data_IF_076607621151
#
_entry.id   IF_076607621151
#
_cell.length_a   1.000
_cell.length_b   1.000
_cell.length_c   1.000
_cell.angle_alpha   90.00
_cell.angle_beta   90.00
_cell.angle_gamma   90.00
#
_symmetry.space_group_name_H-M   'P 1'
#
loop_
_entity.id
_entity.type
_entity.pdbx_description
1 polymer ?
#
# COMPACT_ATOMS: atom_id res chain seq x y z
N UNK A 1 40.05 -2.48 -15.43
CA UNK A 1 40.04 -0.71 -15.15
C UNK A 1 38.97 -0.90 -14.08
N UNK A 2 39.09 -0.94 -12.68
CA UNK A 2 38.24 -0.88 -11.40
C UNK A 2 36.61 -0.59 -11.95
N UNK A 3 35.65 -1.47 -11.61
CA UNK A 3 34.23 -1.33 -11.74
C UNK A 3 34.18 0.15 -11.06
N UNK A 4 33.16 0.61 -11.49
CA UNK A 4 32.18 1.91 -10.89
C UNK A 4 31.30 1.94 -11.02
N UNK A 5 29.95 2.06 -10.04
CA UNK A 5 28.49 2.17 -10.33
C UNK A 5 27.86 3.50 -9.99
N UNK A 6 27.50 4.06 -10.93
CA UNK A 6 26.88 5.13 -11.16
C UNK A 6 25.49 5.57 -10.75
N UNK A 7 24.89 5.77 -9.46
CA UNK A 7 23.21 6.22 -9.23
C UNK A 7 23.25 7.26 -9.35
N UNK A 8 22.25 8.05 -10.37
CA UNK A 8 21.69 9.87 -9.86
C UNK A 8 20.31 9.60 -9.61
N UNK A 9 19.53 10.31 -9.36
CA UNK A 9 20.76 11.13 -7.81
C UNK A 9 20.79 10.14 -6.62
N UNK A 10 22.10 10.19 -5.95
CA UNK A 10 22.49 9.12 -5.11
C UNK A 10 21.39 9.27 -3.54
N UNK A 11 20.55 10.67 -3.61
CA UNK A 11 19.71 11.01 -2.45
C UNK A 11 18.43 11.68 -3.23
N UNK A 12 17.37 10.50 -3.14
CA UNK A 12 16.02 11.14 -3.92
C UNK A 12 14.91 10.81 -2.79
N UNK A 13 13.81 11.22 -3.40
CA UNK A 13 12.63 10.65 -2.56
C UNK A 13 12.34 9.31 -2.99
N UNK A 14 11.64 9.04 -1.83
CA UNK A 14 11.40 7.21 -1.98
C UNK A 14 10.77 6.53 -3.23
N UNK A 15 10.12 7.61 -3.72
CA UNK A 15 9.15 7.52 -4.33
C UNK A 15 9.43 7.99 -6.26
N UNK A 16 10.35 9.19 -5.53
CA UNK A 16 10.55 9.49 -7.37
C UNK A 16 11.78 8.48 -7.93
N UNK A 17 11.65 8.37 -9.45
CA UNK A 17 12.56 7.28 -10.49
C UNK A 17 14.30 7.98 -9.84
N UNK A 18 15.38 7.00 -10.33
CA UNK A 18 16.52 7.40 -10.22
C UNK A 18 16.02 7.86 -11.60
N UNK A 19 17.46 9.19 -12.28
CA UNK A 19 17.51 9.26 -13.45
C UNK A 19 19.04 8.50 -13.93
N UNK A 20 19.58 7.61 -13.55
CA UNK A 20 20.85 6.85 -13.68
C UNK A 20 20.60 5.71 -13.05
N UNK A 21 21.30 4.66 -13.31
CA UNK A 21 21.90 3.56 -13.05
C UNK A 21 22.18 2.81 -13.78
N UNK A 22 23.64 2.98 -13.75
CA UNK A 22 24.70 1.94 -14.05
C UNK A 22 25.37 1.33 -14.07
N UNK A 23 26.44 0.65 -14.10
CA UNK A 23 28.29 -0.53 -14.03
C UNK A 23 28.94 0.54 -15.42
N UNK A 24 30.27 0.81 -14.90
CA UNK A 24 31.35 1.17 -16.03
C UNK A 24 32.19 0.30 -15.34
N UNK A 25 33.13 -0.02 -16.56
CA UNK A 25 34.57 -0.67 -16.24
C UNK A 25 34.99 -1.85 -15.93
N UNK A 26 33.43 -2.90 -16.19
CA UNK A 26 33.54 -4.20 -16.17
C UNK A 26 34.26 -5.10 -17.35
N UNK A 27 34.44 -6.04 -17.52
CA UNK A 27 35.49 -6.77 -18.30
C UNK A 27 34.47 -7.22 -19.17
N UNK A 28 34.53 -7.13 -20.82
CA UNK A 28 33.56 -7.14 -21.63
C UNK A 28 33.45 -8.65 -21.80
N UNK A 29 32.25 -9.06 -22.18
CA UNK A 29 31.84 -10.78 -22.23
C UNK A 29 31.64 -11.67 -21.08
N UNK A 30 31.55 -11.04 -19.89
CA UNK A 30 31.47 -11.70 -18.63
C UNK A 30 30.21 -11.36 -18.06
N UNK A 31 29.92 -12.27 -17.00
CA UNK A 31 28.34 -12.48 -16.62
C UNK A 31 28.73 -11.40 -15.07
N UNK A 32 28.22 -10.58 -14.42
CA UNK A 32 27.83 -10.11 -13.26
C UNK A 32 26.79 -9.98 -12.95
N UNK A 33 26.93 -9.68 -11.15
CA UNK A 33 25.63 -9.76 -10.34
C UNK A 33 25.59 -8.67 -10.03
N UNK A 34 24.45 -8.20 -10.06
CA UNK A 34 24.08 -6.47 -9.45
C UNK A 34 23.03 -6.63 -8.23
N UNK A 35 23.24 -6.41 -6.84
CA UNK A 35 22.31 -6.50 -5.87
C UNK A 35 21.97 -5.67 -5.23
N UNK A 36 20.63 -5.42 -4.67
CA UNK A 36 20.55 -3.81 -4.03
C UNK A 36 20.09 -4.66 -2.73
N UNK A 37 20.42 -4.53 -1.63
CA UNK A 37 19.55 -4.44 -0.25
C UNK A 37 19.42 -3.03 0.29
N UNK A 38 18.37 -3.23 0.99
CA UNK A 38 17.89 -2.41 2.03
C UNK A 38 17.91 -2.39 3.08
N UNK A 39 19.00 -1.66 4.17
CA UNK A 39 19.82 -1.70 5.25
C UNK A 39 18.55 -1.55 6.01
N UNK A 40 18.15 -2.67 6.77
CA UNK A 40 16.88 -2.16 7.60
C UNK A 40 17.06 -3.10 8.65
N UNK A 41 15.95 -3.32 10.26
CA UNK A 41 16.13 -4.35 10.76
C UNK A 41 15.44 -5.42 10.30
N UNK A 42 14.93 -5.09 8.94
CA UNK A 42 14.16 -6.54 8.01
C UNK A 42 14.72 -6.03 6.94
N UNK A 43 15.92 -7.02 6.62
CA UNK A 43 16.51 -6.72 5.17
C UNK A 43 15.47 -7.46 4.40
N UNK A 44 15.39 -6.54 3.47
CA UNK A 44 15.25 -6.80 1.99
C UNK A 44 16.02 -7.03 0.90
N UNK A 45 16.25 -7.39 0.29
CA UNK A 45 17.18 -8.05 -1.26
C UNK A 45 16.44 -8.27 -2.48
N UNK A 46 17.30 -7.67 -3.97
CA UNK A 46 16.79 -7.68 -5.09
C UNK A 46 18.12 -8.15 -5.66
N UNK A 47 18.26 -8.95 -6.80
CA UNK A 47 19.61 -9.15 -7.28
C UNK A 47 18.61 -9.12 -8.76
N UNK A 48 19.83 -9.24 -10.07
CA UNK A 48 19.91 -9.54 -10.99
C UNK A 48 21.01 -9.72 -11.90
N UNK A 49 20.85 -10.56 -12.69
CA UNK A 49 22.14 -10.90 -13.57
C UNK A 49 22.55 -10.68 -15.17
N UNK A 50 23.50 -10.55 -15.34
CA UNK A 50 23.75 -9.14 -16.81
C UNK A 50 24.62 -9.97 -16.99
N UNK A 51 25.05 -10.19 -18.12
CA UNK A 51 26.57 -9.99 -19.31
C UNK A 51 26.51 -8.81 -20.08
N UNK A 52 27.99 -8.08 -19.87
CA UNK A 52 28.80 -6.97 -20.55
C UNK A 52 28.48 -6.91 -21.69
N UNK A 53 28.65 -6.25 -22.95
CA UNK A 53 28.71 -6.23 -24.13
C UNK A 53 30.52 -5.69 -24.37
N UNK A 54 30.70 -5.25 -25.35
CA UNK A 54 32.21 -5.06 -25.52
C UNK A 54 32.87 -4.03 -24.68
N UNK A 55 31.79 -3.14 -24.17
CA UNK A 55 31.98 -1.71 -23.69
C UNK A 55 31.88 -1.98 -22.53
N UNK A 56 32.27 -3.07 -21.52
CA UNK A 56 32.41 -3.76 -20.35
C UNK A 56 31.30 -2.64 -19.64
N UNK A 57 29.93 -2.78 -19.98
CA UNK A 57 28.63 -1.64 -18.97
C UNK A 57 27.66 -2.31 -18.77
N UNK A 58 27.06 -2.34 -17.96
CA UNK A 58 25.23 -2.52 -17.71
C UNK A 58 24.74 -1.42 -17.80
N UNK A 59 23.87 -0.95 -18.02
CA UNK A 59 22.46 -0.09 -17.56
C UNK A 59 21.23 -0.49 -17.28
N UNK A 60 21.35 -0.34 -16.57
CA UNK A 60 19.30 -1.09 -15.97
C UNK A 60 18.27 -0.42 -16.72
N UNK A 61 18.80 0.59 -16.96
CA UNK A 61 17.38 1.69 -18.30
C UNK A 61 17.27 0.82 -19.41
N UNK A 62 18.15 0.54 -20.20
CA UNK A 62 18.85 -0.19 -21.71
C UNK A 62 18.96 -1.59 -21.30
N UNK A 63 19.58 -1.86 -20.70
CA UNK A 63 19.69 -3.86 -20.64
C UNK A 63 18.71 -5.06 -19.69
N UNK A 64 17.98 -5.57 -20.08
CA UNK A 64 17.84 -5.99 -19.57
C UNK A 64 18.38 -7.19 -18.99
N UNK A 65 18.60 -7.40 -17.49
CA UNK A 65 18.62 -9.39 -16.91
C UNK A 65 18.31 -10.63 -18.05
N UNK A 66 19.16 -10.83 -17.56
CA UNK A 66 19.33 -12.62 -18.25
C UNK A 66 18.31 -13.55 -16.92
N UNK A 67 18.63 -13.45 -16.25
CA UNK A 67 17.55 -13.92 -14.85
C UNK A 67 17.86 -12.86 -13.99
N UNK A 68 16.70 -13.22 -12.65
CA UNK A 68 16.70 -12.72 -11.38
C UNK A 68 15.25 -11.85 -11.01
N UNK A 69 15.78 -10.97 -10.25
CA UNK A 69 14.16 -10.56 -9.49
C UNK A 69 13.01 -10.00 -10.60
N UNK A 70 13.75 -9.29 -10.98
CA UNK A 70 13.04 -8.48 -12.14
C UNK A 70 13.22 -8.92 -13.84
N UNK A 71 12.26 -8.66 -14.70
CA UNK A 71 12.37 -8.68 -16.09
C UNK A 71 12.33 -7.57 -16.59
N UNK A 72 13.24 -7.59 -17.98
CA UNK A 72 13.03 -6.54 -18.75
C UNK A 72 13.92 -5.34 -18.51
N UNK A 73 14.33 -4.17 -19.24
CA UNK A 73 15.07 -3.05 -19.28
C UNK A 73 14.30 -2.32 -17.96
N UNK A 74 14.84 -2.32 -16.96
CA UNK A 74 14.11 -1.22 -15.61
C UNK A 74 15.29 -0.54 -14.72
N UNK A 75 15.16 0.87 -14.59
CA UNK A 75 15.94 1.14 -13.71
C UNK A 75 16.03 1.38 -12.08
N UNK A 76 14.56 1.09 -12.23
CA UNK A 76 13.90 1.15 -10.87
C UNK A 76 13.30 -0.83 -10.74
N UNK A 77 14.13 -1.58 -11.52
CA UNK A 77 13.78 -2.67 -11.26
C UNK A 77 14.01 -3.83 -10.34
N UNK A 78 15.23 -3.40 -9.68
CA UNK A 78 15.73 -3.94 -8.26
C UNK A 78 14.78 -3.20 -7.09
N UNK A 79 14.56 -2.24 -7.05
CA UNK A 79 13.75 -1.57 -6.43
C UNK A 79 12.04 -2.13 -6.07
N UNK A 80 11.45 -2.53 -6.73
CA UNK A 80 10.38 -3.03 -7.67
C UNK A 80 10.28 -4.47 -6.93
N UNK A 81 11.85 -4.94 -7.28
CA UNK A 81 11.87 -6.44 -7.12
C UNK A 81 12.17 -6.64 -5.63
N UNK A 82 12.12 -5.95 -4.61
CA UNK A 82 12.53 -6.00 -3.31
C UNK A 82 11.83 -7.30 -2.60
N UNK A 83 12.69 -8.35 -2.04
CA UNK A 83 12.20 -9.55 -1.76
C UNK A 83 12.75 -9.61 -0.28
N UNK A 84 12.18 -10.14 0.73
CA UNK A 84 12.45 -10.44 2.26
C UNK A 84 13.71 -10.92 2.22
N UNK A 85 14.66 -10.86 2.66
CA UNK A 85 15.90 -11.56 2.62
C UNK A 85 15.69 -12.95 3.02
N UNK A 86 15.98 -14.03 2.63
CA UNK A 86 15.81 -15.26 3.19
C UNK A 86 16.12 -15.83 4.57
N UNK A 87 17.46 -15.41 5.18
CA UNK A 87 17.73 -15.16 6.35
C UNK A 87 17.08 -14.50 7.43
N UNK A 88 16.21 -13.87 7.37
CA UNK A 88 15.17 -12.70 8.01
C UNK A 88 13.84 -13.65 8.32
N UNK A 89 13.71 -13.71 9.30
CA UNK A 89 12.16 -14.47 10.03
C UNK A 89 11.01 -14.37 8.69
N UNK A 90 11.18 -15.59 7.93
CA UNK A 90 9.65 -15.20 7.23
C UNK A 90 8.23 -14.63 7.26
N UNK A 91 7.98 -14.29 6.60
CA UNK A 91 6.12 -13.67 6.74
C UNK A 91 6.54 -12.44 7.47
N UNK A 92 8.05 -11.37 8.15
CA UNK A 92 8.16 -10.36 8.22
C UNK A 92 7.69 -9.35 7.53
N UNK A 93 7.40 -7.82 7.81
CA UNK A 93 7.02 -6.76 7.22
C UNK A 93 7.99 -5.76 7.04
N UNK A 94 8.42 -4.59 6.21
CA UNK A 94 8.60 -3.61 6.21
C UNK A 94 7.74 -2.63 7.22
N UNK A 95 8.39 -2.37 8.19
CA UNK A 95 7.02 -1.53 9.23
C UNK A 95 8.44 -0.13 9.47
N UNK A 96 7.69 0.68 8.79
CA UNK A 96 8.05 2.06 8.84
C UNK A 96 7.05 3.01 9.80
N UNK A 97 7.14 2.48 11.17
CA UNK A 97 6.35 3.24 12.06
C UNK A 97 6.79 3.18 13.65
N UNK A 98 7.30 4.37 13.75
CA UNK A 98 7.70 5.77 13.12
C UNK A 98 8.04 5.66 12.03
N UNK A 99 7.52 6.41 11.17
CA UNK A 99 8.38 6.33 9.38
C UNK A 99 9.44 7.02 10.07
N UNK A 100 10.77 6.88 9.20
CA UNK A 100 12.12 6.99 9.40
C UNK A 100 11.94 8.56 8.20
N UNK A 101 12.96 9.25 8.44
CA UNK A 101 13.33 10.58 7.23
C UNK A 101 13.90 9.89 6.01
N UNK A 102 14.66 8.95 6.26
CA UNK A 102 15.28 7.53 4.77
C UNK A 102 15.56 6.46 5.10
N UNK A 103 15.73 5.74 3.99
CA UNK A 103 16.26 4.51 3.89
C UNK A 103 17.62 4.34 2.84
N UNK A 104 18.26 3.58 4.41
CA UNK A 104 19.57 3.15 3.30
C UNK A 104 19.66 2.25 2.68
N UNK A 105 20.19 2.42 1.39
CA UNK A 105 20.53 0.80 0.22
C UNK A 105 21.85 0.91 -0.17
N UNK A 106 22.22 -0.53 -0.39
CA UNK A 106 23.48 -1.11 -0.74
C UNK A 106 23.35 -1.40 -1.25
N UNK A 107 24.05 -0.76 -2.65
CA UNK A 107 24.09 -1.25 -4.22
C UNK A 107 25.69 -1.97 -4.16
N UNK A 108 25.68 -3.62 -4.61
CA UNK A 108 27.08 -4.16 -4.51
C UNK A 108 27.16 -4.99 -5.86
N UNK A 109 28.05 -4.94 -6.15
CA UNK A 109 28.41 -5.79 -8.25
C UNK A 109 29.17 -6.71 -7.48
N UNK A 110 28.87 -7.80 -8.35
CA UNK A 110 30.02 -9.30 -7.82
C UNK A 110 30.22 -9.98 -9.46
N UNK A 111 31.26 -10.19 -9.75
CA UNK A 111 32.12 -11.21 -11.05
C UNK A 111 31.53 -12.53 -10.53
N UNK A 112 30.72 -13.11 -11.34
CA UNK A 112 30.37 -14.32 -10.70
C UNK A 112 31.43 -15.73 -10.78
N UNK A 113 33.15 -15.46 -11.16
CA UNK A 113 33.94 -16.31 -10.91
C UNK A 113 34.54 -15.92 -9.86
N UNK A 114 33.85 -14.71 -8.65
CA UNK A 114 34.97 -14.32 -7.66
C UNK A 114 33.79 -14.40 -6.29
N UNK A 115 34.17 -14.46 -5.07
CA UNK A 115 33.26 -14.55 -4.15
C UNK A 115 32.99 -12.98 -3.23
N UNK A 116 33.82 -11.95 -3.63
CA UNK A 116 33.96 -10.51 -3.26
C UNK A 116 33.32 -9.41 -4.58
N UNK A 117 32.63 -8.82 -3.84
CA UNK A 117 31.78 -7.49 -4.71
C UNK A 117 33.38 -7.03 -5.26
N UNK A 118 33.18 -6.47 -6.26
CA UNK A 118 34.32 -5.92 -7.19
C UNK A 118 33.74 -4.24 -6.90
N UNK A 119 32.84 -3.84 -6.68
CA UNK A 119 32.11 -2.30 -6.00
C UNK A 119 30.77 -2.24 -5.24
N UNK A 120 30.92 -1.40 -4.52
CA UNK A 120 29.62 -1.31 -3.45
C UNK A 120 29.27 0.44 -3.47
N UNK A 121 28.37 0.43 -3.45
CA UNK A 121 28.23 2.15 -3.15
C UNK A 121 26.67 2.22 -2.13
N UNK A 122 26.61 2.87 -1.15
CA UNK A 122 25.50 3.05 -0.68
C UNK A 122 24.83 4.56 -1.40
N UNK A 123 23.45 4.36 -1.23
CA UNK A 123 22.27 5.30 -1.27
C UNK A 123 21.65 5.66 -0.23
N UNK A 124 20.73 6.77 -0.56
CA UNK A 124 19.58 7.28 0.56
C UNK A 124 18.74 7.67 -0.50
N UNK A 125 17.31 6.77 0.24
CA UNK A 125 16.05 7.14 -0.31
C UNK A 125 14.81 8.16 0.74
N UNK A 126 14.76 8.81 0.64
CA UNK A 126 14.39 9.89 1.21
C UNK A 126 12.61 9.39 1.42
N UNK A 127 11.89 9.10 2.72
CA UNK A 127 10.72 8.68 2.88
C UNK A 127 10.00 9.59 3.59
N UNK A 128 10.27 10.57 4.14
CA UNK A 128 9.66 11.94 4.56
C UNK A 128 10.34 12.99 4.64
N UNK A 129 9.98 13.84 3.35
CA UNK A 129 11.00 14.98 3.12
C UNK A 129 10.81 15.62 5.00
N UNK A 130 12.44 16.58 4.45
CA UNK A 130 12.13 17.39 5.14
C UNK A 130 11.40 18.72 5.78
N UNK A 131 10.80 19.11 4.74
CA UNK A 131 9.75 20.42 4.37
C UNK A 131 8.19 19.16 5.18
N UNK A 132 8.18 18.21 5.38
CA UNK A 132 6.84 17.32 6.20
C UNK A 132 6.73 17.36 7.33
N UNK A 133 5.75 18.15 7.96
CA UNK A 133 6.03 17.69 9.60
C UNK A 133 5.20 16.47 9.72
N UNK A 134 5.79 15.62 11.04
CA UNK A 134 5.06 14.57 11.63
C UNK A 134 4.73 14.81 12.82
N UNK A 135 3.46 14.89 13.08
CA UNK A 135 2.84 14.82 14.83
C UNK A 135 2.53 13.83 15.09
N UNK A 136 2.39 13.38 16.52
CA UNK A 136 1.53 12.30 17.23
C UNK A 136 0.39 13.24 17.68
N UNK A 137 -0.51 12.58 17.08
CA UNK A 137 -1.93 12.99 17.71
C UNK A 137 -2.53 11.80 18.76
N UNK A 138 -2.88 12.73 20.09
CA UNK A 138 -3.80 12.45 20.85
C UNK A 138 -4.57 13.18 21.68
N UNK A 139 -5.74 13.22 20.74
CA UNK A 139 -7.03 14.07 20.67
C UNK A 139 -8.07 13.61 21.63
N UNK A 140 -8.76 14.09 22.84
CA UNK A 140 -9.78 13.12 23.63
C UNK A 140 -9.59 11.44 23.61
N UNK A 141 -10.24 10.75 22.57
CA UNK A 141 -10.01 9.43 22.03
C UNK A 141 -9.52 9.09 20.95
N UNK A 142 -9.27 10.44 20.10
CA UNK A 142 -8.35 9.85 19.15
C UNK A 142 -7.06 9.84 18.81
N UNK A 143 -6.81 8.26 18.40
CA UNK A 143 -5.07 8.43 18.53
C UNK A 143 -4.71 8.43 17.35
N UNK A 144 -3.77 8.81 16.69
CA UNK A 144 -2.81 8.79 15.03
C UNK A 144 -1.76 9.61 15.06
N UNK A 145 -1.48 9.70 13.88
CA UNK A 145 -0.14 9.99 13.50
C UNK A 145 -0.35 11.79 12.39
N UNK A 146 -0.21 13.00 12.93
CA UNK A 146 -0.27 13.25 11.28
C UNK A 146 0.61 13.78 10.94
N UNK A 147 0.21 14.38 9.38
CA UNK A 147 1.67 14.74 8.25
C UNK A 147 1.12 15.64 7.57
N UNK A 148 1.79 16.95 7.58
CA UNK A 148 1.44 18.05 6.58
C UNK A 148 2.90 18.75 6.50
N UNK A 149 2.84 19.39 4.85
CA UNK A 149 3.82 20.01 4.19
C UNK A 149 3.49 21.41 5.46
N UNK A 150 5.18 21.79 6.00
CA UNK A 150 5.67 22.82 7.15
C UNK A 150 5.17 24.26 6.70
N UNK A 151 5.45 24.43 4.96
CA UNK A 151 5.04 25.86 4.75
C UNK A 151 4.11 25.64 3.75
N UNK A 152 2.76 26.33 3.89
CA UNK A 152 1.54 26.20 3.27
C UNK A 152 1.02 27.57 3.32
N UNK A 153 0.33 28.07 2.01
CA UNK A 153 0.02 29.61 2.33
C UNK A 153 -2.07 29.39 2.33
N UNK A 154 -2.72 28.27 2.10
CA UNK A 154 -4.06 27.72 2.39
C UNK A 154 -3.94 26.76 3.25
N UNK A 155 -5.52 26.82 3.51
CA UNK A 155 -5.85 25.66 3.65
C UNK A 155 -5.61 24.54 3.26
N UNK A 156 -5.24 23.73 3.90
CA UNK A 156 -5.00 22.00 2.94
C UNK A 156 -5.84 21.03 3.03
N UNK A 157 -6.32 20.54 1.92
CA UNK A 157 -7.40 19.21 1.87
C UNK A 157 -6.68 17.76 2.65
N UNK A 158 -7.66 17.69 3.29
CA UNK A 158 -7.46 16.46 4.33
C UNK A 158 -7.70 15.21 3.93
N UNK A 159 -7.21 14.55 3.96
CA UNK A 159 -6.80 12.95 3.86
C UNK A 159 -6.78 12.41 5.64
N UNK A 160 -8.07 11.45 5.38
CA UNK A 160 -7.89 10.58 6.32
C UNK A 160 -7.18 9.14 6.07
N UNK A 161 -6.48 8.53 6.47
CA UNK A 161 -5.48 7.45 5.93
C UNK A 161 -5.99 5.72 6.99
N UNK A 162 -6.61 5.27 6.60
CA UNK A 162 -6.69 3.94 7.47
C UNK A 162 -6.19 2.64 7.14
N UNK A 163 -5.21 2.01 8.08
CA UNK A 163 -4.76 0.51 7.36
C UNK A 163 -5.58 -0.26 7.89
N UNK A 164 -5.14 -1.16 7.06
CA UNK A 164 -5.70 -2.69 7.75
C UNK A 164 -5.43 -3.21 8.91
N UNK A 165 -5.73 -4.62 8.75
CA UNK A 165 -5.47 -5.50 10.04
C UNK A 165 -3.38 -5.55 10.29
N UNK A 166 -2.85 -5.29 11.10
CA UNK A 166 -1.46 -4.82 11.69
C UNK A 166 -1.60 -3.94 12.47
N UNK A 167 -2.71 -2.75 12.13
CA UNK A 167 -2.31 -1.03 13.07
C UNK A 167 -2.16 -0.48 12.30
N UNK A 168 -1.80 0.71 12.74
CA UNK A 168 -1.29 1.86 11.72
C UNK A 168 -0.20 1.59 11.05
N UNK A 169 -0.02 2.12 9.93
CA UNK A 169 1.13 2.77 9.41
C UNK A 169 1.13 4.07 9.02
N UNK A 170 2.44 4.63 8.95
CA UNK A 170 2.41 5.92 8.58
C UNK A 170 3.24 6.42 7.29
N UNK A 171 4.33 5.51 6.68
CA UNK A 171 4.67 5.66 5.71
C UNK A 171 3.68 6.26 3.78
N UNK A 172 2.16 5.85 3.57
CA UNK A 172 1.39 6.09 2.81
C UNK A 172 0.91 7.76 3.19
N UNK A 173 0.48 8.34 5.02
CA UNK A 173 0.23 9.85 5.25
C UNK A 173 1.80 10.40 4.62
N UNK A 174 2.82 10.15 5.19
CA UNK A 174 3.93 10.61 4.88
C UNK A 174 4.25 11.13 3.25
N UNK A 175 4.28 10.10 2.68
CA UNK A 175 3.87 9.94 0.88
C UNK A 175 2.93 11.14 0.55
N UNK A 176 1.29 11.26 1.36
CA UNK A 176 0.66 12.13 0.73
C UNK A 176 0.66 13.30 1.43
N UNK A 177 1.38 13.76 2.39
CA UNK A 177 1.72 15.23 2.56
C UNK A 177 2.50 15.54 1.70
N UNK A 178 3.84 14.92 1.64
CA UNK A 178 4.80 15.64 0.64
C UNK A 178 4.04 15.70 -1.02
N UNK A 179 2.33 15.37 -0.94
CA UNK A 179 2.00 15.89 -1.88
C UNK A 179 1.45 16.81 -2.10
N UNK A 180 1.17 17.56 -1.16
CA UNK A 180 0.45 19.13 -0.26
C UNK A 180 -0.96 19.09 0.94
N UNK A 181 -1.13 17.60 0.87
CA UNK A 181 -2.34 17.18 1.75
C UNK A 181 -2.18 17.37 3.27
N UNK A 182 -2.99 17.28 4.00
CA UNK A 182 -3.19 17.39 5.75
C UNK A 182 -3.34 15.95 5.32
N UNK A 183 -2.79 15.04 6.29
CA UNK A 183 -2.97 13.46 6.22
C UNK A 183 -3.22 13.02 7.79
N UNK A 184 -4.35 12.43 8.11
CA UNK A 184 -4.32 11.85 9.39
C UNK A 184 -4.05 10.43 9.33
N UNK A 185 -3.20 9.64 9.63
CA UNK A 185 -3.03 8.34 9.79
C UNK A 185 -3.61 7.69 11.35
N UNK A 186 -5.05 7.33 11.05
CA UNK A 186 -5.49 6.82 12.28
C UNK A 186 -5.35 5.74 12.70
N UNK A 187 -4.60 5.54 13.84
CA UNK A 187 -4.68 4.49 14.90
C UNK A 187 -6.39 3.60 15.28
N UNK A 188 -6.43 2.45 14.79
CA UNK A 188 -7.68 2.27 14.59
C UNK A 188 -8.12 1.31 16.49
N UNK A 189 -7.11 0.56 16.58
CA UNK A 189 -7.01 -0.52 17.60
C UNK A 189 -5.55 -0.66 17.96
N UNK A 190 -5.12 -0.98 19.21
CA UNK A 190 -3.92 -1.52 19.88
C UNK A 190 -2.61 -0.55 19.81
N UNK A 191 -2.81 0.62 19.73
CA UNK A 191 -1.96 1.47 19.95
C UNK A 191 -1.35 2.23 21.23
N UNK A 192 -3.16 2.64 21.89
CA UNK A 192 -2.80 3.30 22.80
C UNK A 192 -4.06 2.49 23.88
N UNK A 193 -4.07 2.14 25.00
CA UNK A 193 -5.26 1.82 26.19
C UNK A 193 -6.35 2.65 25.78
N UNK A 194 -6.10 3.53 25.26
CA UNK A 194 -8.00 4.43 24.88
C UNK A 194 -8.40 3.82 23.89
N UNK A 195 -8.29 2.75 22.98
CA UNK A 195 -8.25 2.17 21.86
C UNK A 195 -8.81 0.90 22.30
N UNK A 196 -9.58 0.26 21.18
CA UNK A 196 -10.24 -1.21 21.53
C UNK A 196 -8.75 -2.00 21.10
N UNK A 197 -9.16 -3.15 21.78
CA UNK A 197 -7.24 -3.94 21.84
C UNK A 197 -7.65 -4.95 20.36
N UNK A 198 -8.53 -4.95 20.16
CA UNK A 198 -8.96 -5.61 18.60
C UNK A 198 -9.68 -4.68 17.94
N UNK A 199 -9.70 -5.16 16.25
CA UNK A 199 -9.98 -4.70 15.33
C UNK A 199 -11.96 -4.54 15.11
N UNK A 200 -11.98 -5.70 15.85
CA UNK A 200 -14.18 -6.03 15.85
C UNK A 200 -14.30 -5.11 17.01
N UNK A 201 -13.74 -4.46 17.72
CA UNK A 201 -14.69 -3.65 18.65
C UNK A 201 -14.52 -1.90 18.45
N UNK A 202 -14.22 -1.69 16.80
CA UNK A 202 -13.92 -0.65 17.01
C UNK A 202 -15.19 0.32 16.13
N UNK A 203 -15.89 1.32 17.11
CA UNK A 203 -17.09 1.62 16.35
C UNK A 203 -17.26 2.83 15.17
N UNK A 204 -18.20 2.72 14.36
CA UNK A 204 -18.33 3.89 13.12
C UNK A 204 -17.96 5.23 13.77
N UNK A 205 -17.91 5.65 15.03
CA UNK A 205 -17.94 6.66 15.51
C UNK A 205 -17.64 6.99 15.93
N UNK A 206 -15.97 6.17 15.99
CA UNK A 206 -14.79 6.61 16.09
C UNK A 206 -14.58 7.51 14.82
N UNK A 207 -14.21 6.77 13.58
CA UNK A 207 -14.44 7.31 12.62
C UNK A 207 -14.86 8.88 12.21
N UNK A 208 -15.90 8.96 12.61
CA UNK A 208 -16.94 9.93 12.66
C UNK A 208 -16.07 11.00 13.16
N UNK A 209 -15.96 10.93 14.48
CA UNK A 209 -15.01 11.29 15.16
C UNK A 209 -13.89 12.28 14.61
N UNK A 210 -13.31 11.25 14.04
CA UNK A 210 -12.06 11.72 13.39
C UNK A 210 -12.16 12.41 12.01
N UNK A 211 -12.85 12.18 11.41
CA UNK A 211 -13.11 12.88 10.26
C UNK A 211 -13.48 14.28 10.80
N UNK A 212 -14.44 14.49 11.51
CA UNK A 212 -15.48 15.69 12.56
C UNK A 212 -13.82 16.66 12.81
N UNK A 213 -13.18 15.89 13.68
CA UNK A 213 -11.65 16.46 13.57
C UNK A 213 -11.11 17.38 13.09
N UNK A 214 -10.16 16.14 11.66
CA UNK A 214 -9.80 16.83 10.99
C UNK A 214 -10.18 17.99 9.55
N UNK A 215 -11.68 18.20 9.53
CA UNK A 215 -12.66 18.82 8.22
C UNK A 215 -12.58 19.99 9.87
N UNK A 216 -12.46 20.17 11.00
CA UNK A 216 -12.52 21.55 11.76
C UNK A 216 -11.42 21.98 12.42
N UNK A 217 -10.26 21.98 11.51
CA UNK A 217 -8.75 22.23 11.49
C UNK A 217 -8.62 23.56 11.06
N UNK A 218 -8.20 24.48 11.49
CA UNK A 218 -8.11 25.96 11.08
C UNK A 218 -7.33 26.11 9.68
N UNK A 219 -6.12 25.01 9.58
CA UNK A 219 -5.04 24.64 8.59
C UNK A 219 -5.78 23.60 7.90
N UNK A 220 -6.75 22.75 7.49
CA UNK A 220 -7.24 22.24 6.91
C UNK A 220 -8.81 22.95 6.21
N UNK A 221 -8.97 22.17 5.20
CA UNK A 221 -10.47 22.88 4.58
C UNK A 221 -11.40 21.94 5.08
N UNK A 222 -13.30 22.24 4.95
CA UNK A 222 -14.43 21.36 5.92
C UNK A 222 -14.37 19.76 5.47
N UNK A 223 -14.09 19.63 4.24
CA UNK A 223 -14.05 18.08 3.51
C UNK A 223 -13.06 17.14 3.49
N UNK A 224 -13.03 16.30 3.53
CA UNK A 224 -11.97 15.13 3.34
C UNK A 224 -12.07 14.00 2.38
N UNK A 225 -11.05 13.25 1.80
CA UNK A 225 -11.09 12.26 1.43
C UNK A 225 -10.79 10.96 2.33
N UNK A 226 -10.98 9.86 2.27
CA UNK A 226 -10.72 8.48 2.65
C UNK A 226 -10.01 7.65 2.10
N UNK A 227 -8.87 7.11 3.00
CA UNK A 227 -8.49 6.00 1.75
C UNK A 227 -7.88 4.85 2.50
N UNK A 228 -8.02 3.74 2.15
CA UNK A 228 -7.93 2.53 2.69
C UNK A 228 -7.33 1.17 2.16
N UNK A 229 -6.86 0.36 3.03
CA UNK A 229 -5.92 -0.99 2.26
C UNK A 229 -6.85 -2.37 3.36
N UNK A 230 -7.47 -3.21 1.97
CA UNK A 230 -8.02 -4.47 3.48
C UNK A 230 -8.70 -3.56 3.69
N UNK A 231 -8.81 -4.03 5.44
CA UNK A 231 -9.98 -3.44 6.35
C UNK A 231 -10.16 -2.14 6.52
N UNK A 232 -8.75 -1.56 6.21
CA UNK A 232 -9.09 0.23 6.52
C UNK A 232 -9.49 0.73 4.31
N UNK A 233 -9.65 -0.11 3.83
CA UNK A 233 -10.47 0.13 2.54
C UNK A 233 -11.78 -0.21 2.85
N UNK A 234 -12.55 -0.79 3.55
CA UNK A 234 -13.52 -1.33 4.05
C UNK A 234 -13.74 -0.25 5.13
N UNK A 235 -13.62 0.11 6.00
CA UNK A 235 -13.57 1.47 6.55
C UNK A 235 -14.14 2.77 5.60
N UNK A 236 -12.88 3.03 4.49
CA UNK A 236 -13.30 4.32 3.87
C UNK A 236 -13.96 4.56 3.15
N UNK A 237 -15.02 3.63 2.63
CA UNK A 237 -16.16 3.84 1.98
C UNK A 237 -17.45 3.31 3.29
N UNK A 238 -17.17 3.17 4.23
CA UNK A 238 -18.63 2.02 5.10
C UNK A 238 -18.34 3.71 5.72
N UNK A 239 -17.48 4.73 6.23
CA UNK A 239 -17.48 6.06 6.63
C UNK A 239 -18.11 7.01 5.70
N UNK A 240 -17.79 6.96 4.36
CA UNK A 240 -18.27 7.89 3.18
C UNK A 240 -19.33 7.87 3.59
N UNK A 241 -20.56 6.28 3.57
CA UNK A 241 -21.50 6.56 3.60
C UNK A 241 -22.49 6.70 4.65
N UNK A 242 -21.60 7.59 5.40
CA UNK A 242 -22.47 8.02 6.74
C UNK A 242 -21.88 9.58 7.57
N UNK A 243 -20.89 10.02 6.16
CA UNK A 243 -20.53 11.53 6.56
C UNK A 243 -20.51 12.45 5.12
N UNK A 244 -21.61 13.34 5.36
CA UNK A 244 -21.42 14.37 4.11
C UNK A 244 -20.44 15.20 3.80
N UNK A 245 -19.35 14.80 5.05
CA UNK A 245 -17.82 16.07 4.76
C UNK A 245 -17.38 14.70 4.29
N UNK A 246 -17.49 13.94 3.61
CA UNK A 246 -16.36 13.03 3.09
C UNK A 246 -16.79 13.28 1.43
N UNK A 247 -15.67 13.50 0.96
CA UNK A 247 -15.82 14.32 -0.43
C UNK A 247 -15.69 12.81 -1.49
N UNK A 248 -14.65 12.06 -1.39
CA UNK A 248 -14.27 11.19 -1.67
C UNK A 248 -13.95 9.44 -1.04
N UNK A 249 -13.81 8.28 -1.44
CA UNK A 249 -13.33 7.42 -0.46
C UNK A 249 -12.51 6.49 -1.44
N UNK A 250 -11.15 6.16 -1.16
CA UNK A 250 -10.39 4.98 -1.68
C UNK A 250 -10.39 3.97 -0.98
N UNK A 251 -10.60 2.84 -2.00
CA UNK A 251 -10.83 1.21 -0.92
C UNK A 251 -9.46 0.19 -2.07
N UNK A 252 -8.25 -0.20 -1.59
CA UNK A 252 -7.81 -0.64 -1.80
C UNK A 252 -7.56 -2.01 -1.64
N UNK A 253 -8.30 -2.99 -2.21
CA UNK A 253 -8.39 -4.53 -1.60
C UNK A 253 -9.76 -4.31 -0.57
N UNK A 254 -10.44 -3.27 -0.37
CA UNK A 254 -11.58 -3.79 0.78
C UNK A 254 -12.35 -4.85 0.49
N UNK A 255 -13.16 -5.58 1.86
CA UNK A 255 -14.06 -6.45 1.59
C UNK A 255 -15.49 -5.43 1.45
N UNK A 256 -16.16 -5.82 -0.14
CA UNK A 256 -17.69 -5.28 -0.41
C UNK A 256 -18.87 -5.11 0.59
N UNK A 257 -18.88 -5.95 1.71
CA UNK A 257 -19.40 -6.28 3.12
C UNK A 257 -18.94 -6.31 4.19
N UNK A 258 -19.69 -6.68 5.02
CA UNK A 258 -19.41 -7.05 6.63
C UNK A 258 -19.04 -8.63 6.71
N UNK A 259 -17.45 -8.75 6.82
CA UNK A 259 -17.26 -10.17 7.02
C UNK A 259 -16.16 -10.61 8.18
N UNK A 260 -16.28 -11.68 8.52
CA UNK A 260 -15.16 -11.90 10.14
C UNK A 260 -14.72 -11.01 10.41
N UNK A 261 -13.28 -10.52 9.29
CA UNK A 261 -12.69 -9.58 9.55
C UNK A 261 -13.13 -7.96 10.41
N UNK A 262 -14.53 -7.72 9.36
CA UNK A 262 -15.21 -6.63 9.14
C UNK A 262 -16.02 -6.19 10.07
N UNK A 263 -16.46 -6.92 11.54
CA UNK A 263 -17.08 -6.92 11.73
C UNK A 263 -17.32 -5.32 12.73
N UNK A 264 -18.08 -4.03 11.80
CA UNK A 264 -18.18 -2.67 12.18
C UNK A 264 -19.11 -2.56 12.81
N UNK A 265 -19.31 -2.24 14.15
CA UNK A 265 -20.07 -1.52 15.04
C UNK A 265 -19.92 -0.07 14.64
N UNK A 266 -21.97 0.07 15.39
CA UNK A 266 -22.58 1.18 15.02
C UNK A 266 -23.87 1.62 15.97
N UNK A 267 -23.50 2.47 16.53
CA UNK A 267 -23.97 2.38 17.70
C UNK A 267 -24.00 1.65 19.09
N UNK A 268 -23.06 0.99 19.16
CA UNK A 268 -22.83 -0.77 20.56
C UNK A 268 -23.00 -1.57 19.79
N UNK A 269 -23.26 -1.63 18.80
CA UNK A 269 -24.08 -3.17 17.68
C UNK A 269 -23.09 -3.16 16.78
N UNK A 270 -22.92 -4.46 16.80
CA UNK A 270 -22.45 -5.10 15.63
C UNK A 270 -23.50 -5.04 14.16
N UNK A 271 -22.79 -4.88 13.00
CA UNK A 271 -23.59 -4.81 12.25
C UNK A 271 -23.84 -6.33 11.24
N UNK A 272 -24.71 -6.36 10.89
CA UNK A 272 -25.32 -7.55 10.32
C UNK A 272 -24.11 -8.09 9.30
N UNK A 273 -23.07 -9.17 9.59
CA UNK A 273 -22.06 -9.67 8.85
C UNK A 273 -22.31 -11.11 8.74
N UNK A 274 -22.00 -11.28 7.71
CA UNK A 274 -21.84 -12.96 6.96
C UNK A 274 -21.48 -13.85 7.72
N UNK A 275 -21.89 -14.97 8.34
CA UNK A 275 -21.58 -16.10 8.95
C UNK A 275 -20.53 -16.94 8.55
N UNK A 276 -19.68 -17.72 8.63
CA UNK A 276 -18.80 -18.21 8.10
C UNK A 276 -19.53 -19.93 8.31
N UNK A 277 -20.25 -20.51 7.51
CA UNK A 277 -20.51 -21.56 7.21
C UNK A 277 -19.72 -22.85 7.70
N UNK A 278 -19.82 -23.99 7.24
CA UNK A 278 -18.58 -25.45 7.91
C UNK A 278 -18.49 -25.12 6.22
N UNK A 279 -19.43 -25.46 5.07
CA UNK A 279 -19.15 -25.18 3.68
C UNK A 279 -18.12 -24.43 3.63
N UNK A 280 -18.29 -23.18 3.94
CA UNK A 280 -17.21 -21.93 3.73
C UNK A 280 -15.95 -22.08 4.36
N UNK A 281 -15.58 -22.27 5.11
CA UNK A 281 -14.61 -22.80 6.08
C UNK A 281 -13.89 -23.89 5.72
N UNK A 282 -14.54 -25.03 4.93
CA UNK A 282 -13.91 -25.72 4.19
C UNK A 282 -13.07 -25.65 2.76
N UNK A 283 -13.23 -24.71 2.48
CA UNK A 283 -12.85 -23.56 1.18
C UNK A 283 -11.59 -23.25 1.71
N UNK A 284 -11.28 -22.72 2.48
CA UNK A 284 -9.86 -22.48 3.22
C UNK A 284 -8.62 -23.19 2.59
N UNK A 285 -7.85 -22.61 1.55
CA UNK A 285 -6.80 -23.25 1.07
C UNK A 285 -5.37 -22.99 1.81
N UNK A 286 -4.39 -24.07 1.95
CA UNK A 286 -2.82 -24.20 2.12
C UNK A 286 -2.34 -24.21 0.76
N UNK A 287 -1.68 -23.48 0.64
CA UNK A 287 -0.39 -23.31 -0.18
C UNK A 287 0.97 -23.29 0.31
N UNK A 288 1.52 -24.42 -0.20
CA UNK A 288 3.13 -24.38 0.97
C UNK A 288 2.77 -23.90 2.41
N UNK A 289 1.94 -24.84 2.85
CA UNK A 289 1.94 -24.31 4.91
C UNK A 289 1.33 -22.95 5.24
N UNK A 290 1.05 -21.99 3.79
CA UNK A 290 0.22 -20.70 4.19
C UNK A 290 -0.80 -20.79 3.79
N UNK A 291 -1.60 -20.21 4.14
CA UNK A 291 -3.45 -20.01 4.27
C UNK A 291 -3.48 -18.63 3.85
N UNK A 292 -4.37 -19.19 2.60
CA UNK A 292 -5.10 -18.69 1.39
C UNK A 292 -6.65 -18.39 2.31
N UNK A 293 -7.48 -17.57 2.22
CA UNK A 293 -9.15 -16.98 2.86
C UNK A 293 -9.57 -16.70 1.56
N UNK A 294 -9.20 -16.33 0.10
CA UNK A 294 -9.81 -15.96 -0.78
C UNK A 294 -11.03 -17.01 -1.24
N UNK A 295 -10.96 -18.16 -1.75
CA UNK A 295 -11.98 -19.17 -1.81
C UNK A 295 -12.60 -19.20 -0.59
N UNK A 296 -12.67 -19.25 0.88
CA UNK A 296 -13.16 -19.08 2.09
C UNK A 296 -14.11 -18.40 1.95
N UNK A 297 -13.73 -16.86 1.80
CA UNK A 297 -14.49 -15.91 1.97
C UNK A 297 -15.41 -15.60 0.25
N UNK A 298 -15.28 -16.63 -1.24
CA UNK A 298 -15.94 -16.54 -2.09
C UNK A 298 -16.87 -17.13 -2.03
N UNK A 299 -17.33 -18.57 -1.15
CA UNK A 299 -18.21 -19.25 -1.07
C UNK A 299 -19.19 -18.74 0.15
N UNK A 300 -18.97 -17.95 0.73
CA UNK A 300 -19.79 -17.24 1.86
C UNK A 300 -20.70 -16.73 0.75
N UNK A 301 -21.93 -16.97 1.37
CA UNK A 301 -23.46 -16.08 0.92
C UNK A 301 -23.51 -15.05 2.19
N UNK A 302 -23.24 -13.77 0.88
CA UNK A 302 -23.17 -12.63 1.57
C UNK A 302 -25.01 -12.36 0.57
N UNK A 303 -25.83 -11.91 2.05
CA UNK A 303 -27.04 -11.07 0.89
C UNK A 303 -27.31 -9.87 1.46
N UNK A 304 -27.98 -9.11 0.74
CA UNK A 304 -28.07 -7.30 1.01
C UNK A 304 -27.94 -6.70 2.65
N UNK A 305 -28.77 -7.44 3.36
CA UNK A 305 -28.31 -7.03 4.69
C UNK A 305 -26.38 -6.73 5.12
N UNK A 306 -25.76 -7.48 4.77
CA UNK A 306 -24.03 -7.70 4.69
C UNK A 306 -23.35 -6.74 4.09
N UNK A 307 -24.22 -6.50 3.06
CA UNK A 307 -23.45 -5.26 2.06
C UNK A 307 -23.42 -3.88 2.39
N UNK A 308 -22.37 -2.94 2.32
CA UNK A 308 -22.14 -1.85 2.57
C UNK A 308 -23.12 -1.17 1.63
N UNK A 309 -24.05 -0.38 2.12
CA UNK A 309 -24.94 0.79 1.26
C UNK A 309 -24.16 1.19 0.08
N UNK A 310 -23.35 1.06 -0.32
CA UNK A 310 -22.30 2.65 -1.39
C UNK A 310 -23.29 3.09 -2.22
N UNK A 311 -24.88 2.46 -2.26
CA UNK A 311 -26.00 3.91 -3.19
C UNK A 311 -26.14 4.47 -2.53
N UNK A 312 -26.11 4.57 -1.35
CA UNK A 312 -26.04 5.72 -0.04
C UNK A 312 -25.32 6.80 -0.60
N UNK A 313 -24.08 7.09 -1.05
CA UNK A 313 -23.34 7.95 -1.49
C UNK A 313 -24.16 9.01 -1.71
N UNK A 314 -24.12 10.28 -1.00
CA UNK A 314 -24.34 11.50 -2.05
C UNK A 314 -23.66 12.01 -3.05
N UNK A 315 -24.71 12.69 -3.90
CA UNK A 315 -23.97 13.39 -5.44
C UNK A 315 -22.82 13.82 -5.23
N UNK A 316 -22.45 14.69 -4.44
CA UNK A 316 -21.52 15.02 -4.32
C UNK A 316 -19.97 13.94 -3.84
N UNK A 317 -20.47 12.60 -3.82
CA UNK A 317 -19.35 11.75 -3.29
C UNK A 317 -18.99 10.88 -4.43
N UNK A 318 -17.83 10.52 -4.25
CA UNK A 318 -17.02 9.52 -5.30
C UNK A 318 -16.20 8.43 -4.59
N UNK A 319 -16.62 7.35 -5.45
CA UNK A 319 -15.89 6.02 -4.61
C UNK A 319 -14.58 5.80 -5.63
N UNK A 320 -13.41 5.30 -5.46
CA UNK A 320 -12.17 4.70 -6.29
C UNK A 320 -12.51 3.29 -5.87
N UNK A 321 -12.70 1.96 -6.47
CA UNK A 321 -12.29 0.76 -5.75
C UNK A 321 -11.29 0.17 -6.63
N UNK A 322 -10.15 -0.47 -6.00
CA UNK A 322 -8.93 -0.69 -6.71
C UNK A 322 -8.99 -2.10 -6.11
N UNK A 323 -9.29 -3.41 -7.28
CA UNK A 323 -9.18 -5.00 -7.05
C UNK A 323 -7.36 -5.28 -7.39
N UNK A 324 -7.05 -6.74 -7.21
CA UNK A 324 -6.44 -7.40 -7.60
C UNK A 324 -6.73 -8.52 -7.98
N UNK A 325 -6.64 -8.72 -8.23
CA UNK A 325 -6.77 -10.54 -9.43
C UNK A 325 -6.12 -12.02 -8.91
N UNK A 326 -4.71 -11.22 -8.02
CA UNK A 326 -3.57 -12.53 -7.59
C UNK A 326 -3.67 -12.02 -5.99
N UNK A 327 -4.86 -11.57 -5.28
CA UNK A 327 -5.79 -11.65 -3.88
C UNK A 327 -5.80 -13.05 -3.41
N UNK A 328 -4.79 -13.50 -2.04
CA UNK A 328 -5.07 -14.65 -1.83
C UNK A 328 -5.56 -14.46 -0.30
N UNK A 329 -5.55 -13.09 0.16
CA UNK A 329 -6.39 -12.64 1.51
C UNK A 329 -8.37 -12.89 1.13
N UNK A 330 -8.39 -11.98 0.56
CA UNK A 330 -9.91 -11.73 -0.31
C UNK A 330 -9.88 -11.89 -1.50
N UNK A 331 -11.72 -12.44 -2.02
CA UNK A 331 -11.79 -12.31 -3.63
C UNK A 331 -11.92 -11.11 -3.88
N UNK A 332 -11.18 -10.11 -4.08
CA UNK A 332 -11.67 -8.83 -4.10
C UNK A 332 -11.74 -8.55 -5.42
N UNK A 333 -11.81 -9.07 -6.98
CA UNK A 333 -12.56 -8.50 -8.03
C UNK A 333 -14.06 -9.32 -7.80
N UNK A 334 -14.39 -10.45 -7.25
CA UNK A 334 -15.81 -10.52 -7.00
C UNK A 334 -16.77 -9.67 -6.25
N UNK A 335 -15.52 -9.18 -5.49
CA UNK A 335 -15.94 -7.91 -4.20
C UNK A 335 -16.65 -6.63 -5.33
N UNK A 336 -15.66 -6.56 -5.86
CA UNK A 336 -15.91 -5.24 -6.94
C UNK A 336 -17.12 -5.47 -8.33
N UNK A 337 -17.36 -6.57 -8.84
CA UNK A 337 -18.19 -7.04 -9.46
C UNK A 337 -20.02 -6.95 -8.54
N UNK A 338 -19.50 -7.31 -7.86
CA UNK A 338 -21.20 -6.85 -6.78
C UNK A 338 -21.16 -5.59 -6.31
N UNK A 339 -20.45 -4.67 -6.17
CA UNK A 339 -20.02 -3.06 -6.22
C UNK A 339 -20.56 -2.82 -7.64
N UNK A 340 -20.18 -3.54 -8.97
CA UNK A 340 -20.32 -2.02 -9.57
C UNK A 340 -21.99 -2.75 -10.09
N UNK A 341 -22.48 -4.04 -9.83
CA UNK A 341 -23.37 -5.06 -9.87
C UNK A 341 -24.98 -4.16 -9.18
N UNK A 342 -24.56 -3.40 -7.61
CA UNK A 342 -25.28 -2.35 -7.00
C UNK A 342 -25.50 -1.04 -7.44
N UNK A 343 -24.06 -0.48 -8.13
CA UNK A 343 -24.30 1.02 -8.12
C UNK A 343 -25.26 1.30 -9.49
N UNK A 344 -24.94 0.10 -10.71
CA UNK A 344 -25.99 0.29 -11.70
C UNK A 344 -27.32 -0.31 -11.37
N UNK A 345 -27.60 -1.12 -10.83
CA UNK A 345 -28.96 -1.46 -10.20
C UNK A 345 -29.72 0.22 -9.60
N UNK A 346 -28.90 0.99 -9.14
CA UNK A 346 -29.12 2.38 -8.30
C UNK A 346 -29.08 3.54 -9.25
N UNK A 347 -28.25 3.23 -10.49
CA UNK A 347 -28.08 4.59 -11.39
C UNK A 347 -27.18 5.22 -11.36
N UNK A 348 -25.97 4.57 -10.51
CA UNK A 348 -25.20 5.70 -10.25
C UNK A 348 -23.57 5.25 -10.46
N UNK A 349 -23.52 5.12 -11.38
CA UNK A 349 -22.15 4.39 -12.15
C UNK A 349 -21.49 5.25 -12.53
N UNK A 350 -21.49 6.51 -12.59
CA UNK A 350 -21.13 8.01 -12.33
C UNK A 350 -20.35 8.61 -10.85
N UNK A 351 -20.80 7.65 -9.84
CA UNK A 351 -20.18 7.97 -8.57
C UNK A 351 -18.97 7.00 -8.51
N UNK A 352 -19.02 5.85 -9.19
CA UNK A 352 -18.20 4.49 -8.90
C UNK A 352 -16.97 4.32 -10.03
N UNK A 353 -16.04 4.69 -9.56
CA UNK A 353 -14.62 4.06 -10.16
C UNK A 353 -13.96 3.16 -9.99
N UNK A 354 -13.42 2.52 -10.63
CA UNK A 354 -12.51 1.32 -10.25
C UNK A 354 -11.34 0.89 -11.58
N UNK A 355 -10.58 0.16 -10.67
CA UNK A 355 -9.39 -0.48 -11.46
C UNK A 355 -9.23 -1.90 -11.13
N UNK A 356 -8.41 -2.47 -11.63
CA UNK A 356 -7.76 -3.99 -11.88
C UNK A 356 -5.96 -4.20 -11.81
N UNK A 357 -5.49 -4.57 -10.82
CA UNK A 357 -4.68 -4.79 -10.80
C UNK A 357 -4.13 -6.35 -11.21
N UNK A 358 -4.33 -6.43 -11.98
CA UNK A 358 -4.18 -7.82 -12.91
C UNK A 358 -3.07 -9.34 -12.74
N UNK A 359 -2.47 -8.82 -11.91
CA UNK A 359 -1.06 -9.57 -11.53
C UNK A 359 -0.30 -8.33 -9.80
N UNK A 360 -1.70 -8.09 -9.45
CA UNK A 360 -1.63 -6.95 -7.77
C UNK A 360 -1.61 -8.27 -6.67
N UNK A 361 -0.91 -8.23 -5.98
CA UNK A 361 -1.49 -8.60 -4.86
C UNK A 361 -2.54 -8.31 -3.59
N UNK A 362 -2.59 -8.89 -2.54
CA UNK A 362 -3.55 -8.15 -1.08
C UNK A 362 -3.27 -6.82 -0.72
N UNK A 363 -1.42 -6.22 -0.83
CA UNK A 363 -0.95 -5.33 -0.35
C UNK A 363 -0.32 -4.44 -1.20
N UNK A 364 -0.97 -4.04 -2.07
CA UNK A 364 -0.61 -2.85 -2.86
C UNK A 364 -0.76 -1.19 -2.26
N UNK A 365 0.68 -1.36 -1.54
CA UNK A 365 1.24 0.17 -0.63
C UNK A 365 2.31 0.78 -2.10
N UNK A 366 2.66 2.17 -1.40
CA UNK A 366 3.14 3.09 -2.43
C UNK A 366 4.05 2.56 -3.02
N UNK A 367 4.24 3.12 -4.44
CA UNK A 367 5.56 3.04 -5.38
C UNK A 367 6.70 2.60 -4.18
N UNK A 368 7.40 1.65 -4.90
CA UNK A 368 8.79 1.12 -4.41
C UNK A 368 8.43 0.64 -2.86
N UNK A 369 7.50 0.23 -2.44
CA UNK A 369 7.51 -0.08 -1.21
C UNK A 369 7.75 -1.82 -1.28
N UNK A 370 8.33 -2.32 -0.64
CA UNK A 370 8.51 -4.12 -0.69
C UNK A 370 7.09 -4.49 -1.21
N UNK A 371 7.05 -5.57 -1.51
CA UNK A 371 6.16 -6.15 -1.42
C UNK A 371 5.90 -7.53 -1.26
N UNK A 372 5.37 -7.99 -0.41
CA UNK A 372 5.07 -8.92 1.13
C UNK A 372 4.36 -9.91 0.33
N UNK A 373 4.10 -11.05 -0.20
CA UNK A 373 3.14 -11.91 -0.49
C UNK A 373 2.65 -13.11 0.55
N UNK A 374 3.44 -13.17 1.27
CA UNK A 374 3.60 -13.88 2.76
C UNK A 374 3.36 -12.96 4.23
N UNK A 375 2.68 -12.69 5.14
CA UNK A 375 2.77 -12.93 6.41
C UNK A 375 2.06 -13.22 7.69
N UNK A 376 3.19 -13.16 8.81
CA UNK A 376 3.00 -13.88 9.87
C UNK A 376 2.04 -12.76 10.38
N UNK A 377 1.09 -13.40 10.81
CA UNK A 377 -0.15 -12.79 11.45
C UNK A 377 -0.84 -13.77 12.57
N UNK A 378 -0.91 -13.02 13.75
CA UNK A 378 -1.39 -14.00 14.74
C UNK A 378 -1.37 -15.64 14.82
N UNK A 379 -0.04 -16.32 14.21
CA UNK A 379 0.29 -17.55 14.88
C UNK A 379 -0.02 -18.23 13.44
N UNK A 380 0.29 -17.39 12.08
CA UNK A 380 -0.59 -18.24 10.88
C UNK A 380 0.63 -17.15 10.01
N UNK A 381 1.27 -17.96 9.02
CA UNK A 381 1.64 -17.02 7.49
C UNK A 381 0.09 -17.12 6.73
N UNK A 382 -0.16 -16.23 6.41
CA UNK A 382 -0.98 -15.85 5.30
C UNK A 382 -0.80 -15.18 3.97
N UNK A 383 -1.40 -16.23 2.80
CA UNK A 383 -0.81 -15.56 2.38
C UNK A 383 -1.44 -14.46 0.83
N UNK A 384 -0.82 -13.65 0.56
CA UNK A 384 -1.62 -12.20 0.17
C UNK A 384 -1.29 -12.28 -1.14
N UNK A 385 -0.80 -13.34 -1.60
CA UNK A 385 -0.89 -13.83 -3.15
C UNK A 385 0.33 -12.96 -3.84
N UNK A 386 0.49 -12.55 -5.37
CA UNK A 386 1.35 -11.87 -6.00
C UNK A 386 2.60 -12.53 -6.30
N UNK A 387 3.09 -11.84 -7.28
CA UNK A 387 4.95 -12.11 -7.35
C UNK A 387 5.23 -10.92 -6.99
N UNK A 388 6.35 -10.42 -6.28
CA UNK A 388 6.71 -9.35 -5.59
C UNK A 388 6.95 -8.43 -6.63
N UNK A 389 8.00 -8.91 -7.34
CA UNK A 389 8.49 -7.75 -8.95
C UNK A 389 6.83 -6.94 -9.72
N UNK A 390 6.14 -8.53 -9.79
CA UNK A 390 5.42 -7.94 -10.72
C UNK A 390 3.96 -7.44 -10.27
N UNK A 391 3.87 -7.38 -8.95
CA UNK A 391 2.63 -6.57 -7.94
C UNK A 391 3.24 -5.40 -7.85
N UNK A 392 4.75 -5.21 -7.60
CA UNK A 392 5.47 -4.11 -7.26
C UNK A 392 5.37 -2.89 -8.89
N UNK A 393 5.28 -3.49 -10.28
CA UNK A 393 4.96 -2.88 -11.27
C UNK A 393 3.31 -2.41 -11.28
N UNK A 394 2.19 -3.38 -10.87
CA UNK A 394 0.72 -3.02 -10.55
C UNK A 394 0.62 -1.93 -9.73
N UNK A 395 1.38 -2.43 -8.11
CA UNK A 395 1.90 -0.90 -7.20
C UNK A 395 2.43 0.53 -8.22
N UNK A 396 3.33 0.66 -9.03
CA UNK A 396 3.57 1.57 -9.91
C UNK A 396 2.57 2.04 -10.47
N UNK A 397 1.65 1.46 -11.82
CA UNK A 397 0.96 1.36 -12.29
C UNK A 397 -0.60 2.48 -11.42
N UNK A 398 -0.85 1.63 -10.64
CA UNK A 398 -2.04 2.18 -10.32
C UNK A 398 -2.05 3.56 -9.31
N UNK A 399 -1.12 3.96 -8.51
CA UNK A 399 -0.74 5.07 -7.94
C UNK A 399 -1.12 6.67 -8.61
N UNK A 400 -0.49 6.43 -9.40
CA UNK A 400 -0.92 7.70 -10.37
C UNK A 400 -2.70 7.89 -10.56
N UNK A 401 -2.99 6.99 -10.91
CA UNK A 401 -5.20 7.16 -10.94
C UNK A 401 -5.61 7.02 -9.24
N UNK A 402 -4.67 6.88 -8.66
CA UNK A 402 -5.52 7.12 -7.67
C UNK A 402 -5.39 8.49 -7.05
N UNK A 403 -3.71 9.16 -7.02
CA UNK A 403 -3.49 10.36 -6.95
C UNK A 403 -4.31 11.36 -7.78
N UNK A 404 -4.46 11.03 -9.11
CA UNK A 404 -5.28 11.72 -9.97
C UNK A 404 -6.98 11.60 -9.20
N UNK A 405 -7.61 10.93 -8.86
CA UNK A 405 -8.76 10.43 -8.16
C UNK A 405 -8.76 11.62 -7.16
N UNK A 406 -7.66 11.56 -6.04
CA UNK A 406 -7.65 11.89 -4.73
C UNK A 406 -7.83 13.88 -5.73
N UNK A 407 -7.03 14.18 -6.48
CA UNK A 407 -6.70 15.78 -7.10
C UNK A 407 -8.66 16.11 -7.63
N UNK A 408 -8.91 15.60 -8.35
CA UNK A 408 -10.23 15.76 -9.15
C UNK A 408 -11.32 15.87 -7.90
N UNK A 409 -11.38 15.15 -7.11
CA UNK A 409 -12.55 15.16 -5.89
C UNK A 409 -12.15 16.40 -5.41
N UNK A 410 -11.04 17.28 -4.71
CA UNK A 410 -11.07 18.31 -4.47
C UNK A 410 -10.91 19.54 -5.40
N UNK A 411 -10.77 19.78 -6.38
CA UNK A 411 -10.85 20.24 -7.46
C UNK A 411 -12.24 20.64 -7.67
N UNK A 412 -13.40 22.06 -7.95
CA UNK A 412 -14.84 21.75 -7.91
C UNK A 412 -15.06 21.44 -9.31
N UNK A 413 -15.92 20.73 -9.78
CA UNK A 413 -16.14 20.60 -11.01
C UNK A 413 -16.67 21.80 -11.76
N UNK A 414 -16.15 22.69 -12.29
CA UNK A 414 -16.23 23.94 -12.79
C UNK A 414 -17.55 23.87 -13.75
#
# INVERSE_FOLDING_TARGET
MEPKIHVAPARSSFLAELDEFRVSGLQPMNMYRVELTLVHKTKFIANAFFITGETGEIDLAKQAPLFGFYKGADKMGLFTALYQDPRERFGSKLNLTPVPDSLTYKISVHFMEEPLARAEVEIERVVKAGSVVREELEHEKLVGTVFYPKEHDSKLRAILDLSGVGGQKEHRAAFLAEQGYYVLSLALYGKSEKLPTTHETVETEYILAAIDYITSLPQTTDQVVLIGTSLGGTWSYHAATRSEKVKAAVSINGQGGYYFVSQIRENGKKLPWVQLTPTAMSQVEIENGCVSYAKMYGACKAEEKHQIPIEKLKTHQNLLYIASEWDKAIPAVQQLNWMEERMKKAKKEAQFSHDTAKKGCHMLDVPFMPICDVTYVAGKFLLFGGDPYVSGCEQRRIWPKILDFIRQNFEEAH
#
